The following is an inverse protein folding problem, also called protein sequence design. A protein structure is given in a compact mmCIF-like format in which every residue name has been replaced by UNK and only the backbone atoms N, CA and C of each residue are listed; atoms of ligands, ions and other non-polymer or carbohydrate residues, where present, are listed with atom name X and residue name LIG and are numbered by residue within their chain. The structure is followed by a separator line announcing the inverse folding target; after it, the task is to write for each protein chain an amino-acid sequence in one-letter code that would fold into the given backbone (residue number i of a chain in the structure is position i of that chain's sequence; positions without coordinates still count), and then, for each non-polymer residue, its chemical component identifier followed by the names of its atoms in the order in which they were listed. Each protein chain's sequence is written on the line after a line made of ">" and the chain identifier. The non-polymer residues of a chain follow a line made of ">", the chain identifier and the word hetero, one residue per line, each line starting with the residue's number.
data_IF_819708155676
#
_entry.id   IF_819708155676
#
_cell.length_a   1.000
_cell.length_b   1.000
_cell.length_c   1.000
_cell.angle_alpha   90.00
_cell.angle_beta   90.00
_cell.angle_gamma   90.00
#
_symmetry.space_group_name_H-M   'P 1'
#
loop_
_entity.id
_entity.type
_entity.pdbx_description
1 polymer ?
#
# COMPACT_ATOMS: atom_id res chain seq x y z
N UNK A 1 -6.43 -8.93 11.34
CA UNK A 1 -6.92 -8.25 11.49
C UNK A 1 -6.81 -6.95 12.44
N UNK A 2 -7.38 -7.67 13.68
CA UNK A 2 -7.88 -6.37 14.84
C UNK A 2 -6.82 -6.61 15.94
N UNK A 3 -5.42 -7.84 15.82
CA UNK A 3 -4.59 -8.06 16.78
C UNK A 3 -5.84 -8.02 18.15
N UNK A 4 -5.21 -7.65 19.17
CA UNK A 4 -5.92 -8.27 20.64
C UNK A 4 -7.04 -7.81 21.03
N UNK A 5 -7.92 -7.06 19.79
CA UNK A 5 -9.53 -7.18 20.37
C UNK A 5 -10.22 -8.58 20.13
N UNK A 6 -11.29 -8.81 20.73
CA UNK A 6 -11.46 -10.03 20.99
C UNK A 6 -12.46 -9.92 20.21
N UNK A 7 -12.83 -10.89 19.24
CA UNK A 7 -14.02 -11.32 18.24
C UNK A 7 -15.33 -11.06 18.51
N UNK A 8 -15.84 -11.01 19.57
CA UNK A 8 -17.06 -10.45 20.14
C UNK A 8 -17.61 -9.15 20.05
N UNK A 9 -16.37 -8.42 19.74
CA UNK A 9 -15.96 -6.82 19.88
C UNK A 9 -15.82 -6.16 18.66
N UNK A 10 -15.71 -6.91 17.43
CA UNK A 10 -15.42 -6.55 15.74
C UNK A 10 -16.15 -7.46 15.34
N UNK A 11 -17.00 -8.34 15.60
CA UNK A 11 -17.55 -9.80 14.56
C UNK A 11 -19.14 -8.69 14.08
N UNK A 12 -20.06 -7.72 14.93
CA UNK A 12 -20.97 -7.80 14.95
C UNK A 12 -20.77 -6.15 13.74
N UNK A 13 -19.19 -5.76 13.68
CA UNK A 13 -19.02 -4.41 12.63
C UNK A 13 -18.69 -5.18 11.24
N UNK A 14 -17.91 -6.70 11.10
CA UNK A 14 -17.68 -6.63 10.31
C UNK A 14 -17.71 -8.70 10.10
N UNK A 15 -18.17 -8.48 8.23
CA UNK A 15 -18.52 -9.87 8.02
C UNK A 15 -17.73 -10.52 7.69
N UNK A 16 -17.48 -11.80 8.16
CA UNK A 16 -16.53 -13.19 7.59
C UNK A 16 -17.27 -14.18 6.93
N UNK A 17 -16.33 -15.06 6.72
CA UNK A 17 -17.00 -16.34 6.11
C UNK A 17 -16.71 -17.37 6.85
N UNK A 18 -17.33 -18.60 6.55
CA UNK A 18 -17.17 -19.90 7.07
C UNK A 18 -15.59 -20.29 7.59
N UNK A 19 -14.35 -19.75 6.88
CA UNK A 19 -13.20 -19.55 7.41
C UNK A 19 -12.56 -18.22 7.89
N UNK A 20 -13.43 -17.51 8.63
CA UNK A 20 -13.29 -16.56 9.32
C UNK A 20 -12.14 -15.39 8.78
N UNK A 21 -12.71 -15.26 7.16
CA UNK A 21 -11.96 -14.19 6.32
C UNK A 21 -12.80 -13.26 6.43
N UNK A 22 -12.54 -11.91 6.16
CA UNK A 22 -13.01 -11.04 5.63
C UNK A 22 -12.72 -10.06 4.18
N UNK A 23 -13.69 -9.81 3.61
CA UNK A 23 -13.46 -9.06 2.49
C UNK A 23 -12.59 -7.84 3.01
N UNK A 24 -11.50 -7.25 2.00
CA UNK A 24 -10.45 -6.64 1.47
C UNK A 24 -10.62 -5.89 0.77
N UNK A 25 -10.80 -4.51 0.29
CA UNK A 25 -10.24 -3.63 -0.26
C UNK A 25 -8.50 -3.36 -0.91
N UNK A 26 -8.36 -3.49 -2.22
CA UNK A 26 -6.81 -3.14 -2.53
C UNK A 26 -7.11 -1.64 -3.63
N UNK A 27 -7.08 -1.18 -2.84
CA UNK A 27 -7.45 0.37 -2.99
C UNK A 27 -6.07 1.26 -3.64
N UNK A 28 -5.77 1.46 -4.67
CA UNK A 28 -4.75 2.48 -5.48
C UNK A 28 -5.64 3.44 -5.61
N UNK A 29 -4.63 4.78 -5.21
CA UNK A 29 -4.85 5.91 -5.33
C UNK A 29 -4.12 6.54 -6.76
N UNK A 30 -4.99 7.18 -7.89
CA UNK A 30 -4.74 7.88 -8.78
C UNK A 30 -4.14 9.01 -8.21
N UNK A 31 -3.75 9.67 -8.60
CA UNK A 31 -3.08 11.72 -8.77
C UNK A 31 -2.67 11.85 -9.36
N UNK A 32 -3.50 13.32 -9.97
CA UNK A 32 -3.09 14.24 -10.72
C UNK A 32 -1.97 15.56 -10.11
N UNK A 33 -1.08 15.22 -10.55
CA UNK A 33 -0.05 16.07 -10.13
C UNK A 33 0.96 16.97 -10.58
N UNK A 34 0.81 18.37 -10.84
CA UNK A 34 1.67 18.93 -11.80
C UNK A 34 1.96 18.78 -13.05
N UNK A 35 0.82 18.06 -13.50
CA UNK A 35 0.70 17.65 -15.54
C UNK A 35 1.24 16.09 -15.32
N UNK A 36 1.66 15.49 -13.59
CA UNK A 36 2.04 14.24 -14.07
C UNK A 36 0.83 13.07 -13.23
N UNK A 37 0.98 12.12 -13.88
CA UNK A 37 -0.26 10.99 -13.06
C UNK A 37 0.84 10.00 -12.51
N UNK A 38 0.24 10.26 -10.76
CA UNK A 38 1.50 9.52 -9.71
C UNK A 38 -0.03 8.12 -9.65
N UNK A 39 0.33 6.87 -9.22
CA UNK A 39 0.06 6.47 -8.41
C UNK A 39 0.45 6.10 -7.25
N UNK A 40 -0.61 5.63 -6.02
CA UNK A 40 -0.49 5.35 -4.91
C UNK A 40 -0.75 3.81 -4.72
N UNK A 41 0.61 2.66 -4.47
CA UNK A 41 0.19 1.50 -3.95
C UNK A 41 -0.09 0.52 -5.70
N UNK A 42 -0.14 -0.53 -6.09
CA UNK A 42 -0.71 -1.20 -6.96
C UNK A 42 -1.19 -2.12 -6.90
N UNK A 43 -1.87 -2.86 -5.61
CA UNK A 43 -2.80 -3.54 -5.64
C UNK A 43 -1.36 -5.04 -6.00
N UNK A 44 -2.44 -6.30 -5.47
CA UNK A 44 -1.95 -7.70 -5.98
C UNK A 44 -1.42 -7.84 -7.14
N UNK A 45 -2.05 -7.03 -7.96
CA UNK A 45 -1.71 -7.44 -9.15
C UNK A 45 -2.07 -9.26 -10.43
N UNK A 46 -1.89 -9.46 -10.80
CA UNK A 46 -2.17 -10.96 -11.86
C UNK A 46 -0.78 -11.95 -11.54
N UNK A 47 0.51 -12.12 -10.71
CA UNK A 47 0.70 -12.48 -10.64
C UNK A 47 0.76 -14.16 -10.00
N UNK A 48 -0.36 -14.26 -8.80
CA UNK A 48 -0.70 -15.04 -8.20
C UNK A 48 -1.03 -16.37 -8.25
N UNK A 49 -0.15 -17.26 -7.95
CA UNK A 49 -0.31 -18.71 -8.27
C UNK A 49 -2.05 -19.51 -7.24
N UNK A 50 -2.47 -20.33 -7.71
CA UNK A 50 -3.50 -20.80 -7.35
C UNK A 50 -3.94 -20.70 -6.47
N UNK A 51 -3.09 -21.75 -5.54
CA UNK A 51 -3.12 -21.48 -4.29
C UNK A 51 -3.39 -20.25 -3.16
N UNK A 52 -2.32 -19.37 -4.02
CA UNK A 52 -2.95 -17.96 -2.99
C UNK A 52 -4.36 -17.70 -3.42
N UNK A 53 -4.78 -17.74 -4.31
CA UNK A 53 -6.22 -17.40 -4.77
C UNK A 53 -7.44 -18.46 -3.77
N UNK A 54 -6.94 -19.30 -4.06
CA UNK A 54 -7.43 -19.85 -3.03
C UNK A 54 -8.34 -19.84 -1.11
N UNK A 55 -6.44 -19.75 -0.95
CA UNK A 55 -6.53 -19.43 0.67
C UNK A 55 -6.78 -18.40 0.99
N UNK A 56 -6.61 -16.91 0.10
CA UNK A 56 -6.81 -15.72 0.34
C UNK A 56 -8.09 -14.93 0.14
N UNK A 57 -8.47 -16.21 -1.12
CA UNK A 57 -9.94 -15.68 -1.88
C UNK A 57 -9.70 -14.24 -2.63
N UNK A 58 -9.15 -14.71 -3.55
CA UNK A 58 -8.24 -13.77 -4.40
C UNK A 58 -8.76 -13.77 -5.74
N UNK A 59 -9.10 -12.28 -5.87
CA UNK A 59 -9.89 -11.73 -7.22
C UNK A 59 -9.14 -11.31 -8.11
N UNK A 60 -9.07 -11.16 -9.31
CA UNK A 60 -8.59 -10.67 -10.23
C UNK A 60 -8.18 -8.79 -10.07
N UNK A 61 -7.12 -8.51 -10.17
CA UNK A 61 -7.28 -7.13 -10.41
C UNK A 61 -7.80 -6.38 -11.25
N UNK A 62 -8.40 -5.61 -10.93
CA UNK A 62 -9.13 -3.98 -11.43
C UNK A 62 -8.15 -2.62 -11.94
N UNK A 63 -6.69 -2.74 -11.16
CA UNK A 63 -6.16 -1.52 -11.48
C UNK A 63 -5.72 -1.52 -12.84
N UNK A 64 -5.47 -2.42 -13.81
CA UNK A 64 -5.14 -1.72 -15.39
C UNK A 64 -6.91 -1.67 -15.92
N UNK A 65 -7.76 -2.14 -15.68
CA UNK A 65 -9.19 -1.79 -16.08
C UNK A 65 -9.76 -0.25 -15.41
N UNK A 66 -9.14 0.22 -14.51
CA UNK A 66 -9.55 1.11 -13.58
C UNK A 66 -8.85 2.24 -14.46
N UNK A 67 -7.79 2.03 -14.52
CA UNK A 67 -6.84 3.23 -15.12
C UNK A 67 -7.38 3.64 -16.51
N UNK A 68 -7.99 2.37 -17.66
CA UNK A 68 -8.27 1.77 -18.86
C UNK A 68 -9.66 3.22 -18.49
N UNK A 69 -10.48 2.86 -17.61
CA UNK A 69 -11.59 3.74 -17.49
C UNK A 69 -11.74 5.07 -17.71
N UNK A 70 -10.63 5.84 -16.97
CA UNK A 70 -10.05 7.24 -16.85
C UNK A 70 -9.37 7.73 -17.70
N UNK A 71 -9.19 6.43 -18.97
CA UNK A 71 -8.67 7.21 -20.43
C UNK A 71 -6.96 6.62 -20.25
N UNK A 72 -6.63 6.17 -18.96
CA UNK A 72 -4.80 6.15 -18.73
C UNK A 72 -4.73 4.71 -19.01
N UNK A 73 -3.12 4.48 -19.92
CA UNK A 73 -2.47 3.14 -20.00
C UNK A 73 -1.46 3.16 -18.86
N UNK A 74 -0.95 2.22 -19.19
CA UNK A 74 0.64 2.27 -18.16
C UNK A 74 1.91 3.10 -18.59
N UNK A 75 1.32 3.59 -19.53
CA UNK A 75 2.40 4.42 -20.38
C UNK A 75 2.72 5.50 -20.22
N UNK A 76 1.11 6.18 -19.36
CA UNK A 76 0.63 7.53 -18.54
C UNK A 76 0.83 7.23 -17.58
N UNK A 77 1.25 6.72 -16.64
CA UNK A 77 1.76 6.63 -15.08
C UNK A 77 3.31 7.30 -15.07
N UNK A 78 4.04 8.56 -14.29
CA UNK A 78 5.21 8.66 -14.35
C UNK A 78 5.82 8.43 -13.26
N UNK A 79 4.86 8.41 -12.07
CA UNK A 79 5.24 7.94 -10.72
C UNK A 79 4.80 6.39 -10.09
N UNK A 80 5.06 5.95 -9.33
CA UNK A 80 4.29 4.95 -8.53
C UNK A 80 5.06 5.53 -7.08
N UNK A 81 4.26 5.08 -5.94
CA UNK A 81 4.79 5.82 -4.68
C UNK A 81 4.11 4.78 -3.75
N UNK A 82 5.23 3.61 -3.47
CA UNK A 82 4.71 2.59 -2.48
C UNK A 82 4.85 2.93 -0.95
N UNK A 83 3.54 2.18 -0.69
CA UNK A 83 3.34 2.77 0.77
C UNK A 83 4.15 1.72 1.87
N UNK A 84 4.71 0.50 1.37
CA UNK A 84 5.39 -0.45 1.42
C UNK A 84 5.65 -1.91 0.82
N UNK A 85 6.59 -2.73 0.79
CA UNK A 85 6.86 -3.50 -0.25
C UNK A 85 5.87 -5.07 -0.36
N UNK A 86 4.97 -5.29 0.47
CA UNK A 86 4.15 -6.29 0.96
C UNK A 86 3.55 -6.83 -0.02
N UNK A 87 3.12 -7.95 -0.82
CA UNK A 87 2.81 -8.64 -2.17
C UNK A 87 1.47 -7.95 -2.28
N UNK A 88 0.30 -7.51 -1.38
CA UNK A 88 -0.82 -7.33 -1.75
C UNK A 88 -1.01 -5.51 -2.31
N UNK A 89 0.22 -4.54 -1.73
CA UNK A 89 0.73 -3.33 -1.91
C UNK A 89 1.80 -3.13 -3.62
N UNK A 90 2.62 -4.12 -3.30
CA UNK A 90 3.41 -4.28 -4.68
C UNK A 90 3.15 -5.00 -5.81
N UNK A 91 2.17 -6.01 -5.62
CA UNK A 91 2.33 -7.16 -6.64
C UNK A 91 1.80 -6.52 -8.51
N UNK A 92 1.09 -5.44 -8.08
CA UNK A 92 0.92 -4.80 -9.20
C UNK A 92 2.02 -4.14 -10.29
N UNK A 93 3.21 -4.26 -9.25
CA UNK A 93 4.37 -3.15 -10.19
C UNK A 93 5.08 -3.73 -11.24
N UNK A 94 5.17 -5.33 -10.95
CA UNK A 94 5.35 -5.92 -12.03
C UNK A 94 4.38 -7.20 -12.65
N UNK A 95 4.36 -7.14 -13.92
CA UNK A 95 3.69 -8.15 -14.57
C UNK A 95 4.76 -9.10 -15.53
N UNK A 96 3.80 -10.74 -15.97
CA UNK A 96 4.67 -11.54 -17.11
C UNK A 96 3.81 -10.13 -18.39
N UNK A 97 5.04 -10.43 -19.54
CA UNK A 97 4.92 -10.31 -20.85
C UNK A 97 4.89 -11.26 -21.70
N UNK A 98 4.23 -11.02 -22.63
CA UNK A 98 3.80 -12.04 -23.99
C UNK A 98 4.54 -13.19 -23.86
N UNK A 99 5.93 -13.25 -23.86
CA UNK A 99 7.04 -14.34 -23.78
C UNK A 99 7.13 -14.92 -22.34
N UNK A 100 6.40 -14.34 -20.91
CA UNK A 100 6.05 -14.87 -19.99
C UNK A 100 7.73 -14.81 -19.06
N UNK A 101 8.42 -13.33 -19.39
CA UNK A 101 9.27 -12.68 -18.82
C UNK A 101 8.61 -11.39 -17.47
N UNK A 102 9.10 -11.33 -16.16
CA UNK A 102 8.63 -10.26 -15.52
C UNK A 102 9.04 -9.40 -16.22
N UNK A 103 8.35 -7.90 -16.15
CA UNK A 103 8.48 -6.35 -16.46
C UNK A 103 8.07 -5.91 -15.59
N UNK A 104 8.12 -4.46 -15.63
CA UNK A 104 7.59 -3.63 -14.94
C UNK A 104 6.20 -3.24 -15.42
N UNK A 105 4.95 -3.25 -15.01
CA UNK A 105 3.77 -2.57 -14.90
C UNK A 105 3.74 -1.42 -15.47
N UNK A 106 4.45 0.04 -15.06
CA UNK A 106 4.48 0.60 -15.43
C UNK A 106 5.78 1.25 -15.89
N UNK A 107 6.21 1.16 -17.56
CA UNK A 107 7.10 1.27 -17.97
C UNK A 107 8.32 2.54 -18.21
N UNK A 108 7.48 3.53 -17.79
CA UNK A 108 7.83 4.89 -17.74
C UNK A 108 8.26 5.55 -16.73
N UNK A 109 7.49 4.95 -15.13
CA UNK A 109 7.18 5.77 -14.20
C UNK A 109 8.57 5.19 -13.08
N UNK A 110 8.78 6.05 -12.44
CA UNK A 110 9.97 5.76 -11.38
C UNK A 110 9.15 5.46 -10.01
N UNK A 111 9.56 4.83 -9.16
CA UNK A 111 8.89 3.49 -8.31
C UNK A 111 9.68 4.31 -6.98
N UNK A 112 9.04 4.81 -6.52
CA UNK A 112 9.82 5.25 -4.69
C UNK A 112 9.14 5.04 -3.26
N UNK A 113 10.19 3.95 -2.60
CA UNK A 113 9.92 3.92 -1.37
C UNK A 113 10.86 3.59 -0.76
N UNK A 114 10.96 3.90 0.94
CA UNK A 114 11.85 3.89 1.37
C UNK A 114 12.64 2.98 1.78
N UNK A 115 14.33 3.68 1.90
CA UNK A 115 15.36 2.48 2.13
C UNK A 115 15.15 1.11 2.72
N UNK A 116 14.39 1.59 4.12
CA UNK A 116 14.20 0.80 5.03
C UNK A 116 13.54 -0.44 5.14
N UNK A 117 12.26 -0.24 3.89
CA UNK A 117 11.47 -1.13 3.53
C UNK A 117 11.87 -2.15 2.24
N UNK A 118 12.91 -1.03 2.07
CA UNK A 118 13.87 -2.10 0.52
C UNK A 118 14.66 -3.23 1.12
N UNK A 119 15.18 -2.47 2.33
CA UNK A 119 16.32 -3.64 2.97
C UNK A 119 15.54 -5.12 3.69
N UNK A 120 14.42 -4.66 4.08
CA UNK A 120 13.42 -5.72 4.76
C UNK A 120 12.70 -6.26 3.59
N UNK A 121 12.67 -5.98 2.42
CA UNK A 121 12.06 -6.80 1.47
C UNK A 121 12.69 -7.97 0.73
N UNK A 122 14.52 -7.09 0.81
CA UNK A 122 15.44 -8.04 0.00
C UNK A 122 16.16 -8.91 1.50
N UNK A 123 15.66 -9.22 2.45
CA UNK A 123 16.02 -9.52 3.34
C UNK A 123 15.24 -10.03 4.69
N UNK A 124 13.89 -10.13 4.53
CA UNK A 124 12.88 -10.37 5.37
C UNK A 124 13.56 -11.81 6.43
N UNK A 125 12.78 -11.56 7.47
CA UNK A 125 12.95 -12.37 8.67
C UNK A 125 11.74 -13.68 8.48
N UNK A 126 11.73 -14.50 9.33
CA UNK A 126 11.15 -15.33 9.37
C UNK A 126 9.30 -15.12 9.30
N UNK A 127 9.29 -13.80 10.28
CA UNK A 127 8.13 -13.24 10.39
C UNK A 127 7.28 -12.69 9.49
N UNK A 128 8.46 -12.05 8.33
CA UNK A 128 7.97 -11.26 7.64
C UNK A 128 7.96 -11.50 6.05
N UNK A 129 8.41 -12.65 6.04
CA UNK A 129 9.36 -13.56 4.55
C UNK A 129 7.70 -13.71 3.62
N UNK A 130 6.59 -14.34 4.54
CA UNK A 130 5.51 -14.57 3.55
C UNK A 130 4.92 -13.21 3.00
N UNK A 131 5.01 -11.90 3.90
CA UNK A 131 4.77 -10.82 2.72
C UNK A 131 5.25 -10.25 1.81
N UNK A 132 6.78 -10.52 1.43
CA UNK A 132 7.49 -9.81 0.77
C UNK A 132 7.87 -10.94 -0.39
N UNK A 133 7.59 -10.38 -1.73
CA UNK A 133 7.93 -11.39 -3.23
C UNK A 133 8.53 -10.11 -3.98
N UNK A 134 9.96 -11.16 -4.21
CA UNK A 134 11.01 -10.27 -4.77
C UNK A 134 10.58 -10.17 -6.26
N UNK A 135 9.95 -10.73 -7.06
CA UNK A 135 8.85 -10.93 -8.34
C UNK A 135 8.74 -9.41 -8.45
N UNK A 136 7.95 -9.00 -6.90
CA UNK A 136 6.93 -7.93 -7.29
C UNK A 136 7.92 -6.50 -7.36
N UNK A 137 8.55 -6.42 -7.12
CA UNK A 137 9.96 -5.44 -7.02
C UNK A 137 11.39 -5.25 -7.48
N UNK A 138 12.13 -6.59 -7.11
CA UNK A 138 13.23 -6.57 -8.29
C UNK A 138 13.84 -5.94 -9.79
N UNK A 139 12.68 -6.45 -10.06
CA UNK A 139 12.62 -6.36 -11.65
C UNK A 139 12.69 -4.64 -11.76
N UNK A 140 12.16 -3.76 -11.01
CA UNK A 140 11.83 -2.04 -11.01
C UNK A 140 13.65 -2.13 -10.37
N UNK A 141 14.08 -2.20 -9.82
CA UNK A 141 15.61 -1.56 -9.84
C UNK A 141 16.39 -2.14 -10.83
N UNK A 142 16.31 -3.43 -11.69
CA UNK A 142 16.96 -3.94 -12.90
C UNK A 142 16.92 -2.94 -14.04
N UNK A 143 15.56 -2.59 -14.25
CA UNK A 143 15.41 -1.68 -15.18
C UNK A 143 15.85 -0.02 -14.86
N UNK A 144 16.32 0.12 -13.46
CA UNK A 144 17.05 1.69 -13.05
C UNK A 144 15.72 2.68 -12.88
N UNK A 145 14.70 2.20 -12.51
CA UNK A 145 13.15 2.47 -12.48
C UNK A 145 12.98 2.87 -10.62
N UNK A 146 13.91 2.49 -9.94
CA UNK A 146 13.90 2.17 -8.07
C UNK A 146 14.28 3.55 -7.72
N UNK A 147 13.75 4.84 -6.90
CA UNK A 147 14.15 5.65 -6.13
C UNK A 147 14.16 5.30 -4.90
N UNK A 148 15.25 5.28 -4.10
CA UNK A 148 15.03 5.13 -2.53
C UNK A 148 14.90 6.55 -1.92
N UNK A 149 14.19 6.33 -0.84
CA UNK A 149 13.96 7.50 -0.42
C UNK A 149 14.27 7.59 1.65
N UNK A 150 14.91 8.17 2.00
CA UNK A 150 15.21 8.27 3.35
C UNK A 150 14.82 9.56 4.44
N UNK A 151 13.61 8.49 5.01
CA UNK A 151 13.03 9.57 5.37
C UNK A 151 11.54 10.69 4.79
N UNK A 152 10.69 11.34 5.68
CA UNK A 152 9.88 11.64 4.98
C UNK A 152 10.24 13.30 3.80
N UNK A 153 10.22 12.83 2.78
CA UNK A 153 9.67 13.93 1.73
C UNK A 153 9.25 14.23 0.32
N UNK A 154 9.33 15.46 -0.02
CA UNK A 154 8.55 15.69 -1.01
C UNK A 154 8.52 15.51 -2.00
N UNK A 155 8.13 14.13 -2.33
CA UNK A 155 8.57 13.81 -4.16
C UNK A 155 7.97 14.88 -5.15
N UNK A 156 6.85 15.64 -5.16
CA UNK A 156 6.74 16.58 -6.00
C UNK A 156 5.95 17.52 -5.48
N UNK A 157 6.17 19.22 -5.82
CA UNK A 157 5.25 19.85 -5.40
C UNK A 157 3.57 19.79 -4.74
N UNK A 158 3.54 19.36 -3.55
CA UNK A 158 2.41 19.48 -2.60
C UNK A 158 2.15 17.50 -2.41
N UNK A 159 2.58 16.95 -2.93
CA UNK A 159 3.16 15.29 -2.78
C UNK A 159 4.34 15.16 -1.71
N UNK A 160 3.69 14.94 -0.65
CA UNK A 160 4.90 14.41 0.30
C UNK A 160 4.79 13.17 1.12
N UNK A 161 5.29 12.33 0.95
CA UNK A 161 5.41 11.23 2.10
C UNK A 161 5.78 10.93 3.49
N UNK A 162 5.21 10.78 4.23
CA UNK A 162 5.75 10.67 5.53
C UNK A 162 5.98 8.88 6.45
N UNK A 163 6.74 9.05 7.21
CA UNK A 163 7.25 7.33 7.59
C UNK A 163 6.56 7.53 8.56
N UNK A 164 6.17 6.00 8.58
CA UNK A 164 5.19 5.00 9.71
C UNK A 164 5.45 3.43 9.67
N UNK A 165 6.59 3.52 10.46
CA UNK A 165 7.50 2.87 10.85
C UNK A 165 6.80 0.86 11.80
N UNK A 166 5.32 1.46 11.81
CA UNK A 166 4.44 1.06 12.76
C UNK A 166 4.44 -1.09 11.96
N UNK A 167 3.84 -0.80 11.04
CA UNK A 167 3.13 -1.96 10.23
C UNK A 167 4.10 -2.75 9.85
N UNK A 168 5.32 -2.12 9.07
CA UNK A 168 6.82 -2.19 8.42
C UNK A 168 7.91 -1.43 8.70
N UNK A 169 9.07 -1.91 8.64
CA UNK A 169 10.01 -0.87 8.24
C UNK A 169 10.14 -0.18 6.91
N UNK A 170 10.36 1.15 7.58
CA UNK A 170 10.11 1.99 6.61
C UNK A 170 8.47 2.47 5.41
N UNK A 171 7.71 2.03 6.29
CA UNK A 171 6.38 2.07 5.96
C UNK A 171 5.84 3.25 6.22
N UNK A 172 5.45 4.14 4.73
CA UNK A 172 5.04 5.50 4.46
C UNK A 172 3.61 5.37 4.15
N UNK A 173 3.08 6.80 4.59
CA UNK A 173 1.76 7.36 4.16
C UNK A 173 1.68 8.34 3.50
N UNK A 174 1.20 8.06 2.41
CA UNK A 174 1.35 9.44 1.23
C UNK A 174 -0.03 10.82 1.38
N UNK A 175 0.56 11.95 1.46
CA UNK A 175 -0.27 13.05 1.88
C UNK A 175 0.27 14.03 0.72
N UNK A 176 -1.40 14.29 -0.20
CA UNK A 176 -1.46 15.53 -0.78
C UNK A 176 -2.23 16.89 -0.81
N UNK A 177 -1.60 17.89 -1.12
CA UNK A 177 -2.00 18.89 -0.51
C UNK A 177 -2.64 19.55 -1.77
N UNK A 178 -3.67 19.75 -2.14
CA UNK A 178 -4.19 20.47 -3.38
C UNK A 178 -5.39 21.64 -2.60
N UNK A 179 -5.56 22.95 -3.17
CA UNK A 179 -6.67 23.81 -2.87
C UNK A 179 -7.02 23.93 -2.16
N UNK A 180 -5.78 24.38 -0.36
CA UNK A 180 -6.10 23.83 0.77
C UNK A 180 -7.27 22.94 1.48
N UNK A 181 -7.31 21.81 0.87
CA UNK A 181 -7.30 20.45 1.42
C UNK A 181 -6.34 19.35 1.37
N UNK A 182 -6.74 18.54 2.30
CA UNK A 182 -5.51 17.30 2.38
C UNK A 182 -6.20 16.28 2.17
N UNK A 183 -5.35 15.26 1.59
CA UNK A 183 -5.37 13.94 0.72
C UNK A 183 -4.52 12.99 2.05
N UNK A 184 -4.97 12.22 2.45
CA UNK A 184 -3.86 11.17 3.07
C UNK A 184 -4.24 9.60 2.69
N UNK A 185 -3.19 9.21 2.47
CA UNK A 185 -3.24 7.54 1.65
C UNK A 185 -2.59 6.99 2.99
N UNK A 186 -3.34 6.42 3.91
CA UNK A 186 -2.97 5.67 5.04
C UNK A 186 -2.22 4.57 5.00
N UNK A 187 -1.90 3.84 3.95
CA UNK A 187 -1.40 2.68 3.79
C UNK A 187 -1.73 1.72 5.17
N UNK A 188 -1.35 0.90 5.94
CA UNK A 188 -1.26 -0.14 6.23
C UNK A 188 -1.23 0.46 7.93
N UNK A 189 -0.77 1.78 7.91
CA UNK A 189 -1.01 2.13 9.37
C UNK A 189 -2.39 2.63 9.78
N UNK A 190 -2.94 2.56 9.32
CA UNK A 190 -4.36 2.22 10.05
C UNK A 190 -5.30 1.62 8.01
N UNK A 191 -5.70 0.40 7.92
CA UNK A 191 -5.64 -0.07 6.99
C UNK A 191 -7.09 -0.45 6.34
N UNK A 192 -8.19 -0.23 7.41
CA UNK A 192 -9.80 0.52 7.21
C UNK A 192 -9.89 1.21 7.67
N UNK A 193 -11.55 1.71 7.60
CA UNK A 193 -12.18 2.32 8.71
C UNK A 193 -12.56 2.06 10.28
N UNK A 194 -12.28 0.46 10.13
CA UNK A 194 -12.82 0.01 11.29
C UNK A 194 -11.59 -0.37 12.38
N UNK A 195 -10.34 0.28 11.58
CA UNK A 195 -8.87 0.64 12.47
C UNK A 195 -8.85 1.92 12.91
N UNK A 196 -9.58 2.83 12.64
CA UNK A 196 -9.42 3.92 13.16
C UNK A 196 -9.97 3.89 14.86
N UNK A 197 -10.41 3.11 15.23
CA UNK A 197 -10.23 2.43 16.90
C UNK A 197 -8.86 2.07 17.41
N UNK A 198 -8.41 2.77 18.00
CA UNK A 198 -6.87 3.00 18.58
C UNK A 198 -6.09 1.97 18.49
N UNK A 199 -7.07 0.95 19.29
CA UNK A 199 -6.72 -0.74 20.19
C UNK A 199 -6.62 -1.85 18.95
N UNK A 200 -7.74 -1.21 17.47
CA UNK A 200 -7.54 -1.99 16.65
C UNK A 200 -5.89 -1.95 15.56
N UNK A 201 -5.25 -3.00 16.36
CA UNK A 201 -4.23 -2.64 15.51
C UNK A 201 -3.25 -4.13 14.60
N UNK A 202 -3.43 -4.66 13.92
CA UNK A 202 -3.24 -5.94 12.97
C UNK A 202 -1.80 -6.27 13.91
N UNK A 203 -2.01 -7.99 13.27
CA UNK A 203 -1.00 -8.85 14.04
C UNK A 203 0.02 -8.81 12.81
N UNK A 204 -0.52 -7.79 11.58
CA UNK A 204 0.88 -8.02 11.03
C UNK A 204 1.71 -6.97 11.18
N UNK A 205 1.50 -6.37 12.16
CA UNK A 205 2.16 -5.11 12.97
C UNK A 205 3.78 -5.18 13.27
N UNK A 206 4.96 -4.77 12.48
CA UNK A 206 6.14 -5.46 13.25
C UNK A 206 6.56 -4.64 14.69
N UNK A 207 5.66 -3.47 14.88
CA UNK A 207 5.91 -2.71 16.05
C UNK A 207 4.35 -2.18 16.48
N UNK A 208 3.86 -3.08 17.23
CA UNK A 208 2.42 -2.46 17.63
C UNK A 208 2.24 -1.25 18.43
N UNK A 209 3.07 -1.29 19.18
CA UNK A 209 2.83 -0.16 20.17
C UNK A 209 3.02 1.09 19.60
N UNK A 210 4.11 0.71 18.38
CA UNK A 210 4.62 2.06 17.85
C UNK A 210 3.58 2.66 16.54
N UNK A 211 2.75 1.76 16.29
CA UNK A 211 1.56 1.94 15.55
C UNK A 211 0.49 2.50 16.40
N UNK A 212 0.18 2.34 17.53
CA UNK A 212 -0.20 2.53 18.57
C UNK A 212 -0.16 4.42 18.75
N UNK A 213 0.79 4.60 19.35
CA UNK A 213 1.73 5.81 19.24
C UNK A 213 1.01 6.85 17.77
N UNK A 214 1.95 6.35 16.82
CA UNK A 214 1.76 7.10 15.83
C UNK A 214 0.21 7.51 15.13
N UNK A 215 -0.66 6.29 15.06
CA UNK A 215 -2.55 6.25 15.02
C UNK A 215 -2.78 7.36 16.03
N UNK A 216 -2.36 7.85 17.23
CA UNK A 216 -2.90 8.78 17.87
C UNK A 216 -2.79 9.72 17.61
N UNK A 217 -1.42 10.12 17.27
CA UNK A 217 -1.07 11.96 17.08
C UNK A 217 -1.76 11.86 15.58
N UNK A 218 -1.44 11.25 14.25
CA UNK A 218 -2.59 11.44 12.98
C UNK A 218 -4.00 11.39 13.14
N UNK A 219 -4.49 10.69 13.96
CA UNK A 219 -5.87 10.94 14.28
C UNK A 219 -6.18 12.09 14.50
N UNK A 220 -5.59 12.48 15.43
CA UNK A 220 -5.82 13.85 16.54
C UNK A 220 -5.16 14.95 15.42
N UNK A 221 -4.32 15.07 14.50
CA UNK A 221 -3.80 16.21 13.76
C UNK A 221 -5.17 15.88 12.46
N UNK A 222 -5.03 14.74 11.67
CA UNK A 222 -6.49 14.59 10.94
C UNK A 222 -7.76 15.19 11.59
N UNK A 223 -8.52 15.14 12.36
CA UNK A 223 -9.15 15.56 13.17
C UNK A 223 -9.44 17.72 13.06
N UNK A 224 -8.70 18.14 13.68
CA UNK A 224 -8.25 18.89 13.93
C UNK A 224 -7.58 20.32 12.51
N UNK A 225 -7.01 18.95 11.51
CA UNK A 225 -6.94 19.60 9.84
C UNK A 225 -8.22 19.55 9.04
N UNK A 226 -9.31 19.06 9.05
CA UNK A 226 -9.94 18.15 8.25
C UNK A 226 -9.52 17.51 7.26
N UNK A 227 -8.85 16.59 7.54
CA UNK A 227 -7.99 15.76 6.93
C UNK A 227 -9.07 14.42 5.55
N UNK A 228 -9.02 14.46 4.63
CA UNK A 228 -9.18 13.94 3.52
C UNK A 228 -8.54 12.43 3.87
N UNK A 229 -9.24 10.89 4.65
CA UNK A 229 -8.77 10.47 4.85
C UNK A 229 -8.51 8.47 3.73
N UNK A 230 -7.92 8.19 2.80
CA UNK A 230 -7.66 7.38 2.20
C UNK A 230 -7.38 5.94 2.74
N UNK A 231 -8.27 4.68 3.01
CA UNK A 231 -8.24 3.48 3.53
C UNK A 231 -7.13 2.28 2.12
N UNK A 232 -6.40 1.86 2.24
CA UNK A 232 -5.93 0.93 1.67
C UNK A 232 -6.67 -0.38 1.73
N UNK A 233 -7.40 -0.83 2.40
CA UNK A 233 -8.37 -2.27 2.66
C UNK A 233 -9.71 -1.96 3.12
N UNK A 234 -10.21 -0.53 2.75
CA UNK A 234 -11.51 0.02 3.47
C UNK A 234 -12.34 -0.12 1.71
#
# INVERSE_FOLDING_TARGET
>A
MFGQVPKVAWESSVVTDRKNRMTLGLNCLLLQVSGHNVLVDTGIGSKEVDQDKENLGLVPSRLLKGLKGVGLTPKDISAVVLSHLHFDHSGGCTRLDRAGNLVPTFPKAKYYVQSKCWEEACNPNERCHGSHRAENFLPIEERGQLELLDGDSEIMPGLNVIVTDGHAQGHQMVMFNHGGERVVYLGDIIPTPHHLNLVAISAFDSSPEKTLEQKRDLLSQAERQGWLLVFSHG
#
